data_IF_238076287143
#
_entry.id   IF_238076287143
#
_cell.length_a   1.000
_cell.length_b   1.000
_cell.length_c   1.000
_cell.angle_alpha   90.00
_cell.angle_beta   90.00
_cell.angle_gamma   90.00
#
_symmetry.space_group_name_H-M   'P 1'
#
loop_
_entity.id
_entity.type
_entity.pdbx_description
1 polymer ?
#
# COMPACT_ATOMS: atom_id res chain seq x y z
N UNK A 1 11.07 18.92 4.17
CA UNK A 1 10.00 19.55 3.68
C UNK A 1 9.24 18.09 5.01
N UNK A 2 8.44 19.32 5.78
CA UNK A 2 7.94 17.53 6.69
C UNK A 2 6.31 17.63 5.72
N UNK A 3 6.03 16.11 5.18
CA UNK A 3 4.55 15.93 4.60
C UNK A 3 3.88 16.13 6.05
N UNK A 4 2.86 16.29 6.03
CA UNK A 4 1.45 16.15 6.65
C UNK A 4 0.62 15.44 5.74
N UNK A 5 -0.37 14.08 6.43
CA UNK A 5 -1.25 13.51 5.87
C UNK A 5 -2.58 13.89 6.00
N UNK A 6 -3.24 14.83 5.60
CA UNK A 6 -4.20 15.40 5.70
C UNK A 6 -5.67 14.57 5.95
N UNK A 7 -5.65 13.50 4.85
CA UNK A 7 -7.00 12.44 5.18
C UNK A 7 -6.26 11.39 3.91
N UNK A 8 -6.60 10.13 4.61
CA UNK A 8 -6.54 8.88 3.67
C UNK A 8 -7.76 8.08 3.74
N UNK A 9 -8.03 7.55 2.45
CA UNK A 9 -9.49 6.85 2.31
C UNK A 9 -8.79 5.63 1.61
N UNK A 10 -9.40 4.57 2.41
CA UNK A 10 -9.10 3.05 1.69
C UNK A 10 -10.35 2.30 1.41
N UNK A 11 -10.04 1.56 0.38
CA UNK A 11 -11.65 1.13 -0.45
C UNK A 11 -11.07 -0.18 -1.42
N UNK A 12 -11.83 -1.18 -0.64
CA UNK A 12 -11.68 -2.40 -1.42
C UNK A 12 -9.89 -3.08 -0.98
N UNK A 13 -9.71 -2.46 -0.21
CA UNK A 13 -8.07 -2.90 0.12
C UNK A 13 -8.31 -4.50 1.25
N UNK A 14 -7.52 -5.44 0.69
CA UNK A 14 -7.59 -6.73 1.15
C UNK A 14 -9.09 -7.06 1.82
N UNK A 15 -9.71 -7.14 3.45
CA UNK A 15 -10.58 -6.76 4.17
C UNK A 15 -11.08 -6.11 4.51
N UNK A 16 -10.54 -4.73 3.57
CA UNK A 16 -11.43 -3.62 4.33
C UNK A 16 -11.71 -3.09 2.98
N UNK A 17 -13.48 -2.93 3.84
CA UNK A 17 -14.88 -2.20 2.82
C UNK A 17 -14.74 -1.05 2.30
N UNK A 18 -14.46 0.00 3.38
CA UNK A 18 -14.47 1.08 3.15
C UNK A 18 -13.72 1.59 4.74
N UNK A 19 -12.47 2.51 4.80
CA UNK A 19 -12.30 3.22 5.48
C UNK A 19 -11.94 4.40 5.59
N UNK A 20 -12.31 5.74 5.63
CA UNK A 20 -11.61 7.10 6.00
C UNK A 20 -11.33 8.05 7.01
N UNK A 21 -10.04 8.40 7.20
CA UNK A 21 -9.35 8.72 8.65
C UNK A 21 -8.60 10.04 7.99
N UNK A 22 -8.85 11.00 9.25
CA UNK A 22 -8.35 12.26 9.08
C UNK A 22 -7.23 11.86 10.06
N UNK A 23 -5.57 11.66 9.72
CA UNK A 23 -4.82 11.81 10.71
C UNK A 23 -4.49 12.90 11.39
N UNK A 24 -4.60 12.71 12.64
CA UNK A 24 -4.08 13.84 14.06
C UNK A 24 -2.48 13.78 14.25
N UNK A 25 -1.68 14.42 15.25
CA UNK A 25 -0.26 14.11 15.37
C UNK A 25 -0.43 13.20 15.99
N UNK A 26 -0.90 12.36 16.87
CA UNK A 26 -1.03 10.70 17.06
C UNK A 26 -2.34 10.16 16.83
N UNK A 27 -2.23 9.08 15.88
CA UNK A 27 -3.53 8.56 15.77
C UNK A 27 -3.63 7.15 16.20
N UNK A 28 -4.38 6.57 17.22
CA UNK A 28 -4.56 5.47 17.38
C UNK A 28 -5.85 4.34 17.61
N UNK A 29 -5.35 3.20 16.04
CA UNK A 29 -6.46 2.58 15.78
C UNK A 29 -6.74 0.99 17.21
N UNK A 30 -8.12 1.39 17.39
CA UNK A 30 -8.78 0.09 18.57
C UNK A 30 -9.67 -0.35 17.96
N UNK A 31 -9.82 -1.36 18.10
CA UNK A 31 -10.80 -2.56 17.91
C UNK A 31 -10.79 -3.89 18.13
N UNK A 32 -11.94 -4.68 18.07
CA UNK A 32 -11.63 -6.33 17.70
C UNK A 32 -10.16 -6.90 17.11
N UNK A 33 -9.88 -7.98 17.57
CA UNK A 33 -9.16 -8.72 16.15
C UNK A 33 -9.90 -8.88 14.95
N UNK A 34 -9.24 -9.05 13.60
CA UNK A 34 -9.64 -9.54 12.55
C UNK A 34 -11.10 -8.46 12.02
N UNK A 35 -11.01 -6.78 12.95
CA UNK A 35 -11.45 -5.83 12.47
C UNK A 35 -10.78 -4.73 10.85
N UNK A 36 -9.94 -5.27 10.55
CA UNK A 36 -9.03 -4.81 9.52
C UNK A 36 -7.92 -3.72 10.16
N UNK A 37 -7.86 -3.78 11.37
CA UNK A 37 -6.42 -3.01 11.46
C UNK A 37 -5.11 -2.75 11.05
N UNK A 38 -4.48 -4.50 11.00
CA UNK A 38 -3.60 -4.83 10.56
C UNK A 38 -3.46 -4.36 9.30
N UNK A 39 -4.42 -4.51 8.57
CA UNK A 39 -4.93 -4.61 6.95
C UNK A 39 -4.41 -2.77 6.65
N UNK A 40 -5.21 -2.03 7.45
CA UNK A 40 -5.00 -0.44 7.16
C UNK A 40 -3.85 -0.11 7.57
N UNK A 41 -3.09 -0.71 8.26
CA UNK A 41 -1.33 -0.10 8.17
C UNK A 41 -0.80 -0.78 7.02
N UNK A 42 -0.64 -2.06 6.95
CA UNK A 42 -0.12 -2.15 5.18
C UNK A 42 -1.02 -1.24 4.08
N UNK A 43 -2.28 -0.83 4.00
CA UNK A 43 -2.52 -0.23 3.19
C UNK A 43 -1.84 1.54 3.12
N UNK A 44 -1.57 2.17 4.50
CA UNK A 44 -0.62 3.16 4.78
C UNK A 44 0.46 3.10 4.26
N UNK A 45 1.24 1.65 4.80
CA UNK A 45 2.50 1.41 4.49
C UNK A 45 2.89 1.13 2.85
N UNK A 46 1.92 0.81 2.54
CA UNK A 46 1.99 0.40 0.39
C UNK A 46 1.87 2.17 0.27
N UNK A 47 1.09 2.69 0.39
CA UNK A 47 0.85 4.46 0.27
C UNK A 47 2.00 5.35 0.13
N UNK A 48 2.51 4.92 1.50
CA UNK A 48 4.03 5.54 1.76
C UNK A 48 4.78 5.40 0.89
N UNK A 49 5.25 4.14 0.60
CA UNK A 49 6.37 3.59 -0.73
C UNK A 49 5.80 4.01 -1.96
N UNK A 50 4.65 3.97 -2.13
CA UNK A 50 4.34 4.76 -3.74
C UNK A 50 4.35 6.11 -3.57
N UNK A 51 4.71 6.99 -2.58
CA UNK A 51 5.00 8.24 -2.50
C UNK A 51 6.51 8.39 -2.69
N UNK A 52 7.03 7.61 -1.85
CA UNK A 52 8.42 7.45 -2.24
C UNK A 52 9.04 6.72 -3.53
N UNK A 53 8.57 6.73 -4.25
CA UNK A 53 9.02 5.88 -5.50
C UNK A 53 9.14 4.87 -5.93
N UNK A 54 9.03 3.87 -4.68
CA UNK A 54 9.26 2.46 -4.65
C UNK A 54 8.55 1.10 -5.11
N UNK A 55 7.29 1.70 -5.79
CA UNK A 55 6.30 0.92 -6.15
C UNK A 55 7.10 -0.36 -6.86
N UNK A 56 7.56 -0.43 -7.55
CA UNK A 56 8.33 -1.26 -8.21
C UNK A 56 8.90 -3.18 -6.92
N UNK A 57 8.73 -2.41 -5.90
CA UNK A 57 9.53 -3.28 -5.12
C UNK A 57 8.25 -4.19 -4.71
N UNK A 58 7.31 -3.37 -4.08
CA UNK A 58 5.88 -4.14 -2.87
C UNK A 58 5.15 -4.92 -4.16
N UNK A 59 4.73 -4.66 -5.65
CA UNK A 59 4.22 -5.30 -6.62
C UNK A 59 4.70 -6.74 -6.82
N UNK A 60 6.02 -6.70 -6.87
CA UNK A 60 6.63 -7.83 -6.79
C UNK A 60 6.63 -9.12 -5.57
N UNK A 61 6.78 -8.58 -4.63
CA UNK A 61 6.50 -8.85 -2.96
C UNK A 61 5.17 -9.52 -2.82
N UNK A 62 4.58 -9.14 -3.35
CA UNK A 62 2.89 -8.98 -2.85
C UNK A 62 2.32 -9.83 -3.80
N UNK A 63 2.89 -10.16 -4.84
CA UNK A 63 2.50 -11.50 -5.54
C UNK A 63 1.96 -10.91 -6.85
N UNK A 64 2.43 -9.45 -7.54
CA UNK A 64 1.86 -9.10 -8.45
C UNK A 64 2.08 -10.07 -9.58
N UNK A 65 1.66 -10.15 -10.46
CA UNK A 65 0.83 -10.62 -11.94
C UNK A 65 2.20 -10.02 -13.03
N UNK A 66 2.91 -10.62 -13.39
CA UNK A 66 3.92 -10.01 -14.49
C UNK A 66 3.23 -8.72 -15.02
N UNK A 67 2.34 -9.48 -15.69
CA UNK A 67 1.68 -8.35 -16.86
C UNK A 67 1.31 -7.06 -16.26
N UNK A 68 0.87 -6.77 -14.91
CA UNK A 68 0.41 -5.09 -14.35
C UNK A 68 1.37 -4.36 -14.03
N UNK A 69 2.48 -4.78 -14.45
CA UNK A 69 3.89 -3.60 -14.19
C UNK A 69 3.59 -2.36 -15.29
N UNK A 70 3.21 -1.52 -14.47
CA UNK A 70 2.99 -0.60 -15.03
C UNK A 70 3.95 0.19 -16.29
N UNK A 71 3.90 0.38 -17.75
CA UNK A 71 4.53 1.08 -18.93
C UNK A 71 5.76 1.58 -18.48
N UNK A 72 7.01 1.57 -17.83
CA UNK A 72 8.43 2.59 -17.95
C UNK A 72 9.37 1.52 -17.60
N UNK A 73 9.84 1.27 -18.41
CA UNK A 73 11.06 0.47 -18.78
C UNK A 73 11.89 -0.61 -17.32
N UNK A 74 11.58 -1.84 -18.18
CA UNK A 74 11.93 -3.12 -17.88
C UNK A 74 13.62 -3.18 -17.72
N UNK A 75 14.38 -3.24 -17.04
CA UNK A 75 15.62 -3.53 -17.22
C UNK A 75 16.33 -5.19 -17.62
N UNK A 76 16.80 -5.46 -18.53
CA UNK A 76 17.22 -6.43 -19.28
C UNK A 76 17.45 -7.91 -18.74
N UNK A 77 17.30 -8.14 -17.18
CA UNK A 77 17.26 -9.75 -16.90
C UNK A 77 16.16 -10.00 -15.83
N UNK A 78 15.38 -10.32 -17.27
CA UNK A 78 13.92 -11.38 -16.52
C UNK A 78 14.30 -12.38 -16.88
N UNK A 79 14.88 -13.22 -15.62
CA UNK A 79 15.10 -14.44 -15.54
C UNK A 79 14.00 -15.45 -15.14
N UNK A 80 13.28 -16.21 -15.99
CA UNK A 80 12.89 -17.38 -16.25
C UNK A 80 11.94 -17.45 -14.87
N UNK A 81 10.79 -17.07 -15.34
CA UNK A 81 9.31 -17.78 -14.39
C UNK A 81 8.90 -19.29 -15.20
N UNK A 82 8.90 -20.06 -14.37
CA UNK A 82 8.53 -21.99 -14.41
C UNK A 82 6.79 -21.41 -14.36
#
# INVERSE_FOLDING_TARGET
MSRRVESIAVTGYKSIRATELAPGPITVLVGPNGAGKSNFIDAVELLGRIADGDLRMEVGLQGGRPCCTTARKVPPHASSCE
#
